data_IF_522738615736
#
_entry.id   IF_522738615736
#
_cell.length_a   1.000
_cell.length_b   1.000
_cell.length_c   1.000
_cell.angle_alpha   90.00
_cell.angle_beta   90.00
_cell.angle_gamma   90.00
#
_symmetry.space_group_name_H-M   'P 1'
#
loop_
_entity.id
_entity.type
_entity.pdbx_description
1 polymer ?
#
# COMPACT_ATOMS: atom_id res chain seq x y z
N UNK A 1 5.37 1.88 -0.91
CA UNK A 1 4.77 0.26 -1.10
C UNK A 1 3.61 0.63 -1.50
N UNK A 2 3.08 1.17 -1.56
CA UNK A 2 1.70 1.34 -2.57
C UNK A 2 1.50 1.48 -4.14
N UNK A 3 2.79 2.41 -4.05
CA UNK A 3 3.01 2.93 -5.57
C UNK A 3 3.37 1.65 -6.29
N UNK A 4 4.03 0.55 -5.69
CA UNK A 4 4.49 -0.76 -6.38
C UNK A 4 3.92 -1.51 -5.84
N UNK A 5 2.83 -1.54 -5.23
CA UNK A 5 1.28 -2.58 -5.45
C UNK A 5 0.61 -2.74 -6.27
N UNK A 6 0.34 -0.92 -6.56
CA UNK A 6 -0.65 -0.80 -8.00
C UNK A 6 0.30 -0.73 -9.10
N UNK A 7 1.76 -0.71 -9.34
CA UNK A 7 2.24 -0.86 -10.40
C UNK A 7 2.46 -3.05 -10.51
N UNK A 8 2.81 -3.67 -9.60
CA UNK A 8 3.04 -4.83 -9.59
C UNK A 8 1.03 -5.38 -9.91
N UNK A 9 0.28 -4.97 -9.45
CA UNK A 9 -0.99 -5.59 -9.85
C UNK A 9 -1.45 -5.55 -11.25
N UNK A 10 -1.29 -3.86 -11.39
CA UNK A 10 -1.38 -3.66 -12.85
C UNK A 10 -0.28 -4.49 -13.89
N UNK A 11 0.89 -5.05 -13.92
CA UNK A 11 1.44 -5.97 -14.29
C UNK A 11 1.03 -7.28 -14.31
N UNK A 12 0.17 -7.61 -13.66
CA UNK A 12 -0.56 -9.33 -13.59
C UNK A 12 -2.42 -9.06 -14.13
N UNK A 13 -2.71 -8.15 -14.40
CA UNK A 13 -4.06 -7.65 -14.35
C UNK A 13 -4.96 -7.89 -13.36
N UNK A 14 -4.61 -7.53 -12.19
CA UNK A 14 -4.95 -7.58 -10.94
C UNK A 14 -5.69 -6.07 -10.92
N UNK A 15 -7.04 -5.81 -10.54
CA UNK A 15 -7.81 -4.49 -10.61
C UNK A 15 -7.16 -4.16 -9.14
N UNK A 16 -7.47 -2.77 -8.82
CA UNK A 16 -6.87 -2.58 -7.06
C UNK A 16 -8.12 -1.06 -7.04
N UNK A 17 -7.99 -1.09 -6.21
CA UNK A 17 -8.84 0.33 -5.37
C UNK A 17 -7.90 0.91 -4.08
N UNK A 18 -7.42 1.68 -4.36
CA UNK A 18 -6.41 2.65 -3.67
C UNK A 18 -7.12 3.91 -2.76
N UNK A 19 -6.82 3.80 -1.47
CA UNK A 19 -7.63 4.68 -0.68
C UNK A 19 -6.40 5.96 -0.19
N UNK A 20 -6.28 6.50 -0.60
CA UNK A 20 -5.99 7.93 -0.49
C UNK A 20 -6.62 9.21 0.39
N UNK A 21 -5.51 9.84 1.17
CA UNK A 21 -5.89 11.28 1.86
C UNK A 21 -6.54 12.30 1.16
N UNK A 22 -5.94 12.61 0.05
CA UNK A 22 -6.06 13.32 -0.90
C UNK A 22 -6.46 12.71 -2.45
N UNK A 23 -8.05 13.65 -2.60
CA UNK A 23 -7.71 13.24 -4.25
C UNK A 23 -7.16 14.12 -5.43
N UNK A 24 -6.18 14.71 -5.10
CA UNK A 24 -5.20 15.30 -6.19
C UNK A 24 -4.23 14.23 -6.52
N UNK A 25 -3.81 13.08 -5.60
CA UNK A 25 -3.10 12.18 -6.16
C UNK A 25 -3.83 11.02 -7.18
N UNK A 26 -4.82 11.25 -7.50
CA UNK A 26 -5.63 10.07 -8.42
C UNK A 26 -5.29 10.20 -9.52
N UNK A 27 -4.88 11.07 -10.76
CA UNK A 27 -4.07 11.43 -11.48
C UNK A 27 -2.70 10.37 -11.67
N UNK A 28 -1.88 10.69 -10.76
CA UNK A 28 -0.18 10.50 -10.26
C UNK A 28 -0.62 8.85 -10.42
N UNK A 29 -1.74 8.17 -9.31
CA UNK A 29 -2.03 6.51 -9.46
C UNK A 29 -2.65 6.17 -10.33
N UNK A 30 -3.64 6.78 -11.23
CA UNK A 30 -4.27 6.10 -12.40
C UNK A 30 -3.11 6.01 -13.49
N UNK A 31 -1.84 6.68 -13.31
CA UNK A 31 -0.82 6.49 -14.49
C UNK A 31 0.32 5.36 -14.12
N UNK A 32 -0.15 4.96 -12.67
CA UNK A 32 0.94 3.63 -12.34
C UNK A 32 0.02 2.38 -12.14
N UNK A 33 -1.40 3.07 -13.18
CA UNK A 33 -2.08 1.81 -13.59
C UNK A 33 -3.20 1.24 -12.27
N UNK A 34 -3.08 2.22 -11.41
CA UNK A 34 -4.52 1.85 -10.48
C UNK A 34 -5.82 2.29 -10.69
N UNK A 35 -6.44 0.91 -10.72
CA UNK A 35 -7.85 1.07 -11.23
C UNK A 35 -9.19 1.94 -10.74
N UNK A 36 -9.19 1.75 -9.43
CA UNK A 36 -10.09 2.77 -8.57
C UNK A 36 -8.87 3.65 -7.53
N UNK A 37 -9.59 5.10 -7.26
CA UNK A 37 -8.86 5.49 -6.26
C UNK A 37 -10.10 6.25 -5.56
N UNK A 38 -9.76 6.19 -4.57
CA UNK A 38 -10.83 6.45 -3.26
C UNK A 38 -10.34 7.52 -2.58
N UNK A 39 -10.92 8.85 -2.36
CA UNK A 39 -10.57 9.36 -0.81
C UNK A 39 -11.09 8.65 0.50
N UNK A 40 -9.99 8.82 1.90
CA UNK A 40 -10.47 8.54 3.07
C UNK A 40 -12.04 9.04 3.28
N UNK A 41 -12.31 8.38 4.03
CA UNK A 41 -13.69 8.81 5.04
C UNK A 41 -14.80 8.62 5.03
N UNK A 42 -15.99 9.05 5.36
CA UNK A 42 -17.08 8.16 5.39
C UNK A 42 -17.64 7.32 4.60
N UNK A 43 -18.52 6.23 4.55
CA UNK A 43 -18.90 5.26 4.04
C UNK A 43 -17.85 4.52 2.98
N UNK A 44 -16.70 4.32 3.49
CA UNK A 44 -15.62 4.07 2.70
C UNK A 44 -15.59 2.74 2.03
N UNK A 45 -16.12 1.78 3.01
CA UNK A 45 -17.02 0.43 2.40
C UNK A 45 -17.98 0.40 1.59
N UNK A 46 -18.98 1.01 1.44
CA UNK A 46 -19.80 1.18 0.81
C UNK A 46 -19.36 1.94 -0.99
N UNK A 47 -18.74 2.84 -0.46
CA UNK A 47 -18.05 3.80 -1.78
C UNK A 47 -16.76 2.81 -2.55
N UNK A 48 -16.47 1.62 -1.96
CA UNK A 48 -15.59 0.78 -2.57
C UNK A 48 -16.05 0.19 -3.14
N UNK A 49 -17.47 -0.79 -2.40
CA UNK A 49 -18.31 -1.84 -3.07
C UNK A 49 -18.64 -1.76 -4.55
N UNK A 50 -19.09 -0.35 -4.54
CA UNK A 50 -19.87 0.55 -5.68
C UNK A 50 -18.61 0.79 -6.39
N UNK A 51 -17.78 0.79 -6.43
CA UNK A 51 -16.75 1.43 -7.37
C UNK A 51 -15.55 -0.08 -8.03
N UNK A 52 -16.50 -1.53 -7.68
CA UNK A 52 -15.94 -2.45 -8.04
C UNK A 52 -16.45 -3.00 -9.11
N UNK A 53 -17.38 -2.52 -9.61
CA UNK A 53 -18.97 -2.96 -10.97
C UNK A 53 -19.07 -4.74 -10.41
N UNK A 54 -19.53 -4.91 -9.18
CA UNK A 54 -20.50 -5.84 -8.70
C UNK A 54 -19.04 -7.33 -8.75
N UNK A 55 -17.43 -6.64 -8.66
CA UNK A 55 -16.66 -7.47 -8.38
C UNK A 55 -16.34 -8.16 -6.80
N UNK A 56 -15.91 -9.11 -6.47
CA UNK A 56 -15.51 -9.24 -4.64
C UNK A 56 -13.95 -8.58 -4.56
N UNK A 57 -13.99 -7.88 -3.60
CA UNK A 57 -12.87 -7.31 -2.81
C UNK A 57 -12.10 -8.30 -2.24
N UNK A 58 -11.13 -9.07 -2.44
CA UNK A 58 -10.96 -10.54 -2.04
C UNK A 58 -9.56 -10.42 -1.21
N UNK A 59 -9.08 -9.19 -0.76
CA UNK A 59 -7.63 -8.83 -0.29
C UNK A 59 -7.50 -7.45 -0.14
N UNK A 60 -7.03 -6.81 1.07
CA UNK A 60 -6.60 -5.86 1.38
C UNK A 60 -5.20 -5.72 1.51
N UNK A 61 -4.33 -4.74 1.86
CA UNK A 61 -2.98 -4.71 2.38
C UNK A 61 -3.21 -2.95 2.91
N UNK A 62 -2.98 -3.27 4.28
CA UNK A 62 -2.94 -1.59 5.65
C UNK A 62 -1.63 -1.72 6.03
N UNK A 63 -1.27 -0.12 5.38
CA UNK A 63 -0.16 0.54 6.42
C UNK A 63 -0.33 1.40 7.68
N UNK A 64 -1.82 1.80 7.21
CA UNK A 64 -2.23 3.12 8.03
C UNK A 64 -3.16 2.90 9.22
N UNK A 65 -3.72 1.78 9.49
CA UNK A 65 -4.42 1.49 10.48
C UNK A 65 -5.53 2.40 10.77
N UNK A 66 -6.24 2.89 12.07
CA UNK A 66 -7.37 3.53 12.68
C UNK A 66 -8.90 2.78 11.47
N UNK A 67 -9.68 3.99 11.54
CA UNK A 67 -10.86 4.16 10.28
C UNK A 67 -10.58 3.73 9.09
N UNK A 68 -9.88 4.26 8.19
CA UNK A 68 -9.13 3.39 7.11
C UNK A 68 -8.99 2.51 7.15
N UNK A 69 -8.55 1.55 8.09
CA UNK A 69 -8.60 -0.08 8.30
C UNK A 69 -9.44 -0.63 8.58
N UNK A 70 -10.87 0.01 9.46
CA UNK A 70 -11.76 -0.72 9.64
C UNK A 70 -12.73 -0.53 8.50
N UNK A 71 -12.81 0.67 7.61
CA UNK A 71 -13.47 1.02 6.37
C UNK A 71 -13.11 -0.60 5.17
N UNK A 72 -11.86 -0.48 4.90
CA UNK A 72 -11.21 -1.52 4.07
C UNK A 72 -11.50 -2.74 4.50
N UNK A 73 -11.62 -3.16 5.82
CA UNK A 73 -12.03 -5.04 6.21
C UNK A 73 -13.59 -5.20 6.00
N UNK A 74 -14.51 -3.61 6.17
CA UNK A 74 -16.12 -3.82 5.68
C UNK A 74 -15.85 -4.16 4.46
N UNK A 75 -15.51 -3.75 3.44
CA UNK A 75 -15.44 -3.42 2.02
C UNK A 75 -15.11 -4.96 1.36
N UNK A 76 -14.36 -5.78 2.24
CA UNK A 76 -13.97 -7.08 1.93
C UNK A 76 -15.48 -8.00 1.67
N UNK A 77 -15.21 -8.76 0.58
CA UNK A 77 -15.49 -10.43 0.50
C UNK A 77 -15.81 -10.87 1.35
N UNK A 78 -16.91 -12.19 1.88
CA UNK A 78 -16.42 -13.33 3.11
C UNK A 78 -15.45 -13.79 2.01
N UNK A 79 -14.97 -14.78 3.16
CA UNK A 79 -13.60 -15.79 3.15
C UNK A 79 -12.06 -14.50 2.54
N UNK A 80 -12.16 -13.18 2.38
CA UNK A 80 -11.30 -12.42 2.06
C UNK A 80 -10.33 -12.45 3.12
N UNK A 81 -9.13 -11.95 2.41
CA UNK A 81 -8.21 -11.26 3.26
C UNK A 81 -7.47 -9.80 3.96
N UNK A 82 -6.79 -9.52 5.04
CA UNK A 82 -6.14 -8.66 5.34
C UNK A 82 -4.74 -8.45 5.87
N UNK A 83 -3.55 -8.10 4.52
CA UNK A 83 -2.83 -7.70 5.46
C UNK A 83 -1.92 -6.34 5.98
N UNK A 84 -1.96 -6.02 7.14
CA UNK A 84 -1.87 -5.00 8.07
C UNK A 84 -0.16 -5.18 8.26
N UNK A 85 0.48 -4.00 7.97
CA UNK A 85 2.20 -4.22 7.94
C UNK A 85 2.85 -2.77 8.06
N UNK A 86 1.67 -1.87 8.62
CA UNK A 86 1.73 -0.63 9.53
C UNK A 86 0.85 0.14 10.11
N UNK A 87 1.17 0.40 11.10
CA UNK A 87 0.38 1.87 11.50
C UNK A 87 0.39 3.20 11.79
N UNK A 88 0.50 4.03 10.58
CA UNK A 88 1.44 4.89 10.42
C UNK A 88 0.24 6.15 10.80
N UNK A 89 -1.41 6.28 11.16
CA UNK A 89 -2.45 6.72 11.73
C UNK A 89 -1.54 6.89 13.23
N UNK A 90 -1.05 6.07 13.94
CA UNK A 90 -0.82 5.42 15.02
C UNK A 90 -2.51 5.79 16.08
N UNK A 91 -3.49 5.13 15.42
CA UNK A 91 -4.93 4.82 15.60
C UNK A 91 -4.80 3.25 15.56
N UNK A 92 -5.57 2.75 16.81
CA UNK A 92 -5.74 1.46 16.50
C UNK A 92 -7.29 1.47 15.84
N UNK A 93 -7.45 0.65 14.80
CA UNK A 93 -8.35 0.20 14.04
C UNK A 93 -9.26 -0.58 15.04
N UNK A 94 -10.89 -0.50 14.82
CA UNK A 94 -11.71 -1.26 15.09
C UNK A 94 -12.44 -2.33 14.29
N UNK A 95 -11.88 -3.28 15.19
CA UNK A 95 -12.13 -4.50 14.10
C UNK A 95 -13.61 -5.16 14.75
N UNK A 96 -14.61 -5.28 13.76
CA UNK A 96 -15.56 -6.12 14.16
C UNK A 96 -16.09 -7.62 14.16
N UNK A 97 -16.03 -8.29 15.22
CA UNK A 97 -15.79 -9.55 15.61
C UNK A 97 -17.06 -10.23 14.28
N UNK A 98 -17.97 -9.39 14.44
CA UNK A 98 -19.14 -9.95 13.36
C UNK A 98 -18.54 -10.40 12.21
N UNK A 99 -17.73 -9.46 11.59
CA UNK A 99 -17.26 -9.75 9.78
C UNK A 99 -16.16 -11.62 9.91
N UNK A 100 -15.30 -11.20 11.17
CA UNK A 100 -14.54 -12.21 11.41
C UNK A 100 -15.05 -13.57 11.30
N UNK A 101 -15.91 -13.58 12.09
CA UNK A 101 -16.57 -15.18 12.10
C UNK A 101 -17.18 -15.45 11.22
N UNK A 102 -18.73 -14.59 11.11
CA UNK A 102 -19.41 -15.02 10.13
C UNK A 102 -19.13 -14.89 8.56
N UNK A 103 -18.23 -13.52 8.07
CA UNK A 103 -18.01 -13.63 7.31
C UNK A 103 -16.42 -14.10 6.31
N UNK A 104 -16.08 -14.81 7.53
CA UNK A 104 -14.83 -15.80 7.70
C UNK A 104 -13.33 -14.61 7.02
N UNK A 105 -13.44 -13.35 7.32
CA UNK A 105 -12.48 -12.38 7.37
C UNK A 105 -11.09 -12.63 7.79
N UNK A 106 -10.00 -12.92 7.28
CA UNK A 106 -8.75 -13.14 7.78
C UNK A 106 -7.92 -11.85 8.17
N UNK A 107 -7.26 -11.61 9.45
CA UNK A 107 -6.40 -10.68 9.35
C UNK A 107 -4.92 -10.95 9.85
N UNK A 108 -4.32 -10.54 9.22
CA UNK A 108 -2.99 -11.40 8.90
C UNK A 108 -1.68 -9.70 9.49
N UNK A 109 -1.19 -10.09 10.13
CA UNK A 109 0.36 -9.19 10.54
C UNK A 109 1.54 -9.29 9.23
N UNK A 110 2.00 -8.31 9.35
CA UNK A 110 3.26 -8.56 8.34
C UNK A 110 4.28 -7.27 8.47
N UNK A 111 5.51 -7.70 9.00
CA UNK A 111 6.87 -7.53 9.76
C UNK A 111 8.20 -7.89 8.89
N UNK A 112 8.61 -6.63 8.17
CA UNK A 112 9.09 -6.97 6.77
C UNK A 112 10.30 -7.49 8.00
N UNK A 113 11.26 -7.05 8.96
CA UNK A 113 12.18 -7.18 9.71
C UNK A 113 12.14 -8.83 10.54
N UNK A 114 11.15 -9.27 10.71
CA UNK A 114 11.03 -10.51 10.81
C UNK A 114 10.64 -11.54 9.90
N UNK A 115 10.29 -11.12 8.46
CA UNK A 115 10.52 -12.31 7.68
C UNK A 115 11.57 -12.17 7.16
N UNK A 116 12.95 -11.00 7.39
CA UNK A 116 14.28 -11.04 6.52
C UNK A 116 14.82 -12.33 7.65
N UNK A 117 14.32 -12.20 9.04
CA UNK A 117 14.84 -12.96 10.08
C UNK A 117 14.54 -14.88 9.63
N UNK A 118 13.16 -15.18 9.30
CA UNK A 118 12.60 -16.40 9.15
C UNK A 118 12.66 -16.86 8.09
N UNK A 119 13.10 -15.61 6.77
CA UNK A 119 12.85 -16.13 5.52
C UNK A 119 13.57 -17.33 4.68
N UNK A 120 13.55 -18.11 4.27
CA UNK A 120 14.56 -19.08 3.12
C UNK A 120 14.99 -18.12 2.80
N UNK A 121 16.80 -18.17 2.40
CA UNK A 121 17.49 -17.57 1.39
C UNK A 121 16.82 -17.97 0.03
N UNK A 122 16.06 -18.88 -0.49
CA UNK A 122 15.41 -18.98 -1.55
C UNK A 122 14.92 -18.13 -2.03
N UNK A 123 13.74 -18.24 -0.91
CA UNK A 123 12.56 -17.31 -0.94
C UNK A 123 12.65 -15.60 -0.85
N UNK A 124 14.24 -15.67 -0.02
CA UNK A 124 14.75 -14.10 -0.38
C UNK A 124 15.18 -13.44 -1.79
N UNK A 125 16.01 -14.32 -2.29
CA UNK A 125 16.25 -14.19 -3.40
C UNK A 125 15.39 -14.65 -4.65
N UNK A 126 13.98 -15.29 -4.93
CA UNK A 126 13.32 -15.22 -5.41
C UNK A 126 12.53 -13.62 -5.13
N UNK A 127 12.17 -13.17 -3.92
CA UNK A 127 11.52 -12.11 -3.84
C UNK A 127 12.21 -10.83 -5.00
N UNK A 128 13.73 -10.81 -4.12
CA UNK A 128 14.63 -9.67 -4.99
C UNK A 128 14.54 -9.65 -6.17
N UNK A 129 15.39 -11.38 -6.92
CA UNK A 129 15.01 -12.00 -8.41
C UNK A 129 14.11 -11.39 -9.05
N UNK A 130 12.71 -11.60 -8.43
CA UNK A 130 11.86 -10.79 -9.16
C UNK A 130 11.36 -8.86 -9.31
N UNK A 131 11.91 -8.51 -8.32
CA UNK A 131 11.74 -7.51 -8.10
C UNK A 131 12.77 -6.37 -8.95
N UNK A 132 14.01 -6.74 -8.67
CA UNK A 132 15.37 -5.72 -9.72
C UNK A 132 15.09 -5.82 -10.78
N UNK A 133 15.14 -7.09 -11.70
CA UNK A 133 14.96 -6.81 -13.12
C UNK A 133 13.89 -5.64 -13.17
N UNK A 134 12.59 -5.97 -12.53
CA UNK A 134 11.65 -4.67 -12.66
C UNK A 134 12.10 -3.62 -12.48
N UNK A 135 12.39 -3.09 -11.71
CA UNK A 135 13.12 -1.84 -11.29
C UNK A 135 14.36 -1.52 -12.17
N UNK A 136 15.25 -2.08 -12.51
CA UNK A 136 16.51 -2.14 -13.66
C UNK A 136 15.29 -1.75 -15.09
N UNK A 137 14.73 -2.57 -15.47
CA UNK A 137 14.06 -1.93 -16.68
C UNK A 137 13.29 -1.03 -16.98
N UNK A 138 12.73 -0.60 -15.54
CA UNK A 138 11.63 0.51 -14.99
C UNK A 138 10.55 0.43 -15.54
N UNK A 139 10.17 -1.35 -15.73
CA UNK A 139 8.73 -1.30 -15.43
C UNK A 139 7.98 -1.04 -14.09
N UNK A 140 8.92 -1.53 -13.05
CA UNK A 140 8.32 -0.78 -11.38
C UNK A 140 9.33 1.16 -11.24
N UNK A 141 8.40 1.87 -11.13
CA UNK A 141 8.99 3.33 -11.23
C UNK A 141 9.00 3.67 -9.72
N UNK A 142 10.03 4.19 -9.21
CA UNK A 142 9.63 5.39 -8.10
C UNK A 142 10.27 6.39 -8.29
N UNK A 143 9.31 7.22 -7.93
CA UNK A 143 9.43 9.12 -8.11
C UNK A 143 10.32 9.17 -6.96
N UNK A 144 11.15 10.20 -7.53
CA UNK A 144 12.74 10.85 -6.37
C UNK A 144 12.03 12.13 -6.93
N UNK A 145 11.80 12.89 -5.24
CA UNK A 145 11.45 14.02 -5.28
C UNK A 145 12.65 15.38 -5.50
N UNK A 146 13.73 14.64 -4.62
CA UNK A 146 14.77 15.37 -4.34
C UNK A 146 15.87 14.46 -4.27
N UNK A 147 17.04 15.13 -4.51
CA UNK A 147 18.70 14.37 -4.85
C UNK A 147 19.50 15.27 -3.45
N UNK A 148 20.31 14.99 -2.43
CA UNK A 148 20.83 15.62 -1.73
C UNK A 148 22.47 15.19 -1.95
N UNK A 149 23.67 15.96 -2.00
CA UNK A 149 24.83 15.08 -0.82
C UNK A 149 24.92 14.96 -0.06
N UNK A 150 25.33 13.58 0.66
CA UNK A 150 26.38 13.39 2.07
C UNK A 150 26.24 14.17 3.13
N UNK A 151 26.97 15.14 2.59
CA UNK A 151 27.04 16.46 3.79
C UNK A 151 25.64 17.78 3.95
N UNK A 152 24.86 17.43 2.98
CA UNK A 152 23.86 17.90 3.04
C UNK A 152 22.77 17.27 4.32
N UNK A 153 23.04 15.99 4.90
CA UNK A 153 22.14 15.53 5.30
C UNK A 153 20.68 15.99 6.17
N UNK A 154 21.02 16.96 6.94
CA UNK A 154 20.03 17.86 7.43
C UNK A 154 19.17 17.84 6.98
N UNK A 155 19.58 19.11 5.73
CA UNK A 155 18.40 19.44 4.75
C UNK A 155 17.57 18.66 3.62
N UNK A 156 18.28 17.24 3.55
CA UNK A 156 17.74 16.02 3.00
C UNK A 156 16.55 15.40 4.47
N UNK A 157 17.23 15.51 5.22
CA UNK A 157 15.79 14.88 6.91
C UNK A 157 14.83 15.64 6.78
N UNK A 158 15.64 17.31 6.65
CA UNK A 158 14.22 18.12 6.49
C UNK A 158 13.16 18.08 5.66
N UNK A 159 13.68 17.80 4.64
CA UNK A 159 12.97 17.81 2.99
C UNK A 159 11.90 15.99 3.07
N UNK A 160 12.52 14.96 3.50
CA UNK A 160 11.92 13.97 3.92
C UNK A 160 10.90 13.52 4.82
N UNK A 161 10.97 14.98 5.85
CA UNK A 161 9.84 15.03 6.98
C UNK A 161 8.65 16.12 6.41
N UNK A 162 8.99 16.95 5.42
CA UNK A 162 8.36 17.75 5.08
C UNK A 162 7.03 16.74 4.36
N UNK A 163 5.55 17.66 4.84
CA UNK A 163 4.65 17.44 4.19
C UNK A 163 4.58 17.33 2.76
N UNK A 164 3.55 17.01 1.89
CA UNK A 164 3.24 17.01 0.60
C UNK A 164 4.73 16.36 -0.32
N UNK A 165 5.24 16.20 -0.32
CA UNK A 165 6.53 14.92 -0.76
C UNK A 165 6.00 14.12 -1.96
N UNK A 166 6.71 14.74 -2.92
CA UNK A 166 6.22 13.42 -4.58
C UNK A 166 7.76 12.96 -4.64
N UNK A 167 7.96 11.87 -3.98
CA UNK A 167 8.85 10.47 -3.93
C UNK A 167 9.90 10.55 -3.37
N UNK A 168 10.69 10.30 -3.50
CA UNK A 168 12.01 9.64 -2.31
C UNK A 168 13.02 10.95 -2.40
N UNK A 169 13.06 11.22 -1.23
CA UNK A 169 14.73 11.89 -1.04
C UNK A 169 15.93 10.85 -1.14
N UNK A 170 17.05 11.17 -1.78
CA UNK A 170 18.20 9.96 -1.42
C UNK A 170 19.38 11.29 -1.77
N UNK A 171 20.08 10.62 -0.87
CA UNK A 171 21.62 10.85 -0.98
C UNK A 171 22.24 9.98 -2.24
N UNK A 172 22.75 10.99 -2.36
CA UNK A 172 24.13 10.78 -3.59
C UNK A 172 25.75 10.85 -2.98
N UNK A 173 26.47 10.46 -3.19
CA UNK A 173 28.07 10.72 -2.73
C UNK A 173 28.53 12.07 -3.25
#
# INVERSE_FOLDING_TARGET
VGEYLIQLAAQRGIRTINIVRRGDLEPKLKALGATVVLTDGPDLAERARAACDGADIVYGVDSVGGATFTGMVESLAPGAAVAAYGVLAMEMPQLDLMSVIFRDIRVQGFWLAKWFEVAAPEAKQAAFGAIIPMIAGGTIKSAVDSRFKLEDIRDAVARAAAPNRDGKVLLTP
#
